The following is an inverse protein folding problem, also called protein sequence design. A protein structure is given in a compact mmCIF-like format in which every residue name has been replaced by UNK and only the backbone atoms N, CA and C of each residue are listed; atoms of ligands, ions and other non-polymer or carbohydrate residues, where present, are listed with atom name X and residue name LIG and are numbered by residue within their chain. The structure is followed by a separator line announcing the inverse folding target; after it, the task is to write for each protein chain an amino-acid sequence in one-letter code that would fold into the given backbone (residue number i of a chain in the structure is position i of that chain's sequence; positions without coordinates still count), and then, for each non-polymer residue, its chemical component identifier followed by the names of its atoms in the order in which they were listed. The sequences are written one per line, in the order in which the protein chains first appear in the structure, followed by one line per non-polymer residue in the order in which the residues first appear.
data_IF_105528556313
#
_entry.id   IF_105528556313
#
_cell.length_a   1.000
_cell.length_b   1.000
_cell.length_c   1.000
_cell.angle_alpha   90.00
_cell.angle_beta   90.00
_cell.angle_gamma   90.00
#
_symmetry.space_group_name_H-M   'P 1'
#
loop_
_entity.id
_entity.type
_entity.pdbx_description
1 polymer ?
#
# COMPACT_ATOMS: atom_id res chain seq x y z
N UNK A 1 -24.13 20.98 -25.77
CA UNK A 1 -24.13 20.78 -24.44
C UNK A 1 -24.07 22.37 -23.43
N UNK A 2 -25.66 22.57 -22.63
CA UNK A 2 -25.34 23.72 -22.24
C UNK A 2 -24.25 23.64 -21.04
N UNK A 3 -23.43 24.82 -20.55
CA UNK A 3 -22.18 25.27 -19.94
C UNK A 3 -22.65 24.39 -18.48
N UNK A 4 -23.70 24.63 -17.45
CA UNK A 4 -23.61 24.24 -16.49
C UNK A 4 -23.87 22.75 -17.03
N UNK A 5 -24.44 21.58 -17.18
CA UNK A 5 -24.45 20.50 -17.66
C UNK A 5 -23.10 19.48 -17.76
N UNK A 6 -21.75 20.21 -18.46
CA UNK A 6 -20.86 19.81 -18.50
C UNK A 6 -20.16 19.91 -17.03
N UNK A 7 -20.31 21.34 -16.11
CA UNK A 7 -19.89 21.23 -15.01
C UNK A 7 -20.14 20.12 -14.02
N UNK A 8 -21.70 20.01 -13.92
CA UNK A 8 -22.35 18.93 -13.07
C UNK A 8 -21.70 17.38 -13.24
N UNK A 9 -21.92 16.80 -14.61
CA UNK A 9 -20.86 16.28 -15.11
C UNK A 9 -18.96 15.98 -14.68
N UNK A 10 -18.89 17.06 -14.78
CA UNK A 10 -17.04 17.46 -14.13
C UNK A 10 -17.15 16.76 -12.65
N UNK A 11 -18.00 17.36 -12.27
CA UNK A 11 -18.08 17.47 -10.93
C UNK A 11 -18.41 15.75 -9.78
N UNK A 12 -19.12 15.13 -10.49
CA UNK A 12 -20.18 14.19 -10.18
C UNK A 12 -18.09 12.93 -10.86
N UNK A 13 -18.24 13.18 -11.89
CA UNK A 13 -17.03 12.16 -11.77
C UNK A 13 -15.35 12.54 -10.72
N UNK A 14 -15.10 13.97 -10.38
CA UNK A 14 -14.60 14.09 -9.44
C UNK A 14 -14.66 13.76 -8.19
N UNK A 15 -15.80 13.62 -7.90
CA UNK A 15 -16.66 12.93 -6.59
C UNK A 15 -16.27 11.63 -6.61
N UNK A 16 -16.42 10.56 -7.92
CA UNK A 16 -16.41 9.15 -7.73
C UNK A 16 -15.04 8.95 -7.72
N UNK A 17 -13.88 9.73 -7.93
CA UNK A 17 -12.44 9.16 -8.49
C UNK A 17 -11.90 9.24 -7.32
N UNK A 18 -12.57 10.70 -6.71
CA UNK A 18 -11.69 11.08 -4.90
C UNK A 18 -12.11 9.83 -4.12
N UNK A 19 -13.30 9.36 -4.03
CA UNK A 19 -14.24 8.29 -2.84
C UNK A 19 -13.38 6.96 -3.71
N UNK A 20 -13.10 6.84 -4.80
CA UNK A 20 -12.27 5.14 -5.07
C UNK A 20 -10.98 5.34 -4.76
N UNK A 21 -10.00 6.97 -4.86
CA UNK A 21 -8.82 7.10 -4.70
C UNK A 21 -8.24 7.01 -3.19
N UNK A 22 -9.53 7.57 -2.62
CA UNK A 22 -9.29 8.12 -1.34
C UNK A 22 -10.33 7.39 0.25
N UNK A 23 -11.45 6.70 -0.23
CA UNK A 23 -12.49 6.48 0.09
C UNK A 23 -13.23 7.94 0.53
N UNK A 24 -12.65 9.00 0.93
CA UNK A 24 -13.16 10.23 1.65
C UNK A 24 -13.28 11.50 1.15
N UNK A 25 -12.15 11.25 0.13
CA UNK A 25 -12.24 12.61 -1.09
C UNK A 25 -13.15 13.18 -1.39
N UNK A 26 -14.25 12.53 -1.84
CA UNK A 26 -15.29 12.88 -2.61
C UNK A 26 -16.32 13.91 -1.58
N UNK A 27 -16.37 12.80 0.14
CA UNK A 27 -17.41 13.64 1.02
C UNK A 27 -16.51 14.80 1.15
N UNK A 28 -15.24 14.93 1.55
CA UNK A 28 -14.33 16.24 1.56
C UNK A 28 -15.14 17.06 0.41
N UNK A 29 -14.84 16.72 -0.57
CA UNK A 29 -15.65 17.76 -1.71
C UNK A 29 -16.90 18.25 -1.68
N UNK A 30 -17.52 17.31 -1.45
CA UNK A 30 -18.96 18.08 -0.88
C UNK A 30 -19.17 19.36 0.22
N UNK A 31 -18.42 18.88 1.09
CA UNK A 31 -17.87 20.08 2.37
C UNK A 31 -17.59 20.83 1.96
N UNK A 32 -16.75 20.75 1.46
CA UNK A 32 -15.91 22.27 0.46
C UNK A 32 -16.59 22.75 -0.09
N UNK A 33 -17.37 22.38 -0.99
CA UNK A 33 -18.75 23.14 -2.12
C UNK A 33 -20.00 23.41 -0.84
N UNK A 34 -20.26 23.32 0.40
CA UNK A 34 -20.82 23.34 1.33
C UNK A 34 -20.30 24.62 1.87
N UNK A 35 -19.38 24.20 2.38
CA UNK A 35 -18.50 26.18 3.26
C UNK A 35 -18.49 26.82 2.47
N UNK A 36 -17.96 26.84 0.97
CA UNK A 36 -17.80 27.70 -0.34
C UNK A 36 -19.05 28.65 -0.38
N UNK A 37 -20.18 27.86 -0.29
CA UNK A 37 -21.77 28.45 -0.47
C UNK A 37 -22.13 29.20 0.10
N UNK A 38 -22.00 29.12 2.13
CA UNK A 38 -21.81 29.70 2.97
C UNK A 38 -21.39 31.25 2.91
N UNK A 39 -19.49 31.02 2.51
CA UNK A 39 -18.85 32.11 2.12
C UNK A 39 -19.31 33.23 1.47
N UNK A 40 -19.43 32.98 0.64
CA UNK A 40 -19.94 33.72 -0.78
C UNK A 40 -21.47 34.51 -0.63
N UNK A 41 -21.86 34.25 0.41
CA UNK A 41 -23.07 35.19 1.27
C UNK A 41 -22.83 36.05 1.79
N UNK A 42 -21.39 35.74 1.82
CA UNK A 42 -20.70 37.11 2.80
C UNK A 42 -20.13 37.73 2.06
N UNK A 43 -20.04 37.59 0.87
CA UNK A 43 -19.09 39.11 -0.29
C UNK A 43 -17.59 38.44 -1.01
N UNK A 44 -17.01 37.44 -0.25
CA UNK A 44 -15.99 37.00 -0.39
C UNK A 44 -16.36 36.20 -2.07
N UNK A 45 -15.20 36.78 -2.86
CA UNK A 45 -15.00 35.88 -4.42
C UNK A 45 -13.80 34.77 -4.48
N UNK A 46 -14.09 33.69 -4.09
CA UNK A 46 -13.03 33.12 -4.40
C UNK A 46 -12.33 32.66 -5.78
N UNK A 47 -11.30 32.94 -6.06
CA UNK A 47 -10.81 32.43 -7.92
C UNK A 47 -10.59 30.66 -7.80
N UNK A 48 -10.00 30.14 -8.36
CA UNK A 48 -10.08 29.02 -8.42
C UNK A 48 -8.58 27.91 -7.70
N UNK A 49 -7.71 29.21 -7.37
CA UNK A 49 -6.38 28.48 -6.88
C UNK A 49 -7.30 28.97 -5.23
N UNK A 50 -7.68 29.41 -4.63
CA UNK A 50 -7.83 29.45 -3.56
C UNK A 50 -9.07 28.75 -2.98
N UNK A 51 -9.86 28.44 -3.60
CA UNK A 51 -10.51 27.20 -3.87
C UNK A 51 -10.00 25.87 -3.47
N UNK A 52 -9.10 25.46 -4.21
CA UNK A 52 -8.49 24.35 -4.59
C UNK A 52 -7.42 24.16 -3.10
N UNK A 53 -6.84 25.24 -2.51
CA UNK A 53 -5.93 25.18 -1.10
C UNK A 53 -7.02 25.25 0.00
N UNK A 54 -7.93 25.58 -0.59
CA UNK A 54 -9.47 25.41 0.78
C UNK A 54 -9.61 24.07 1.19
N UNK A 55 -10.21 23.82 -0.70
CA UNK A 55 -10.01 21.89 -0.41
C UNK A 55 -9.07 21.00 -0.20
N UNK A 56 -7.73 21.78 -0.02
CA UNK A 56 -6.33 20.77 0.03
C UNK A 56 -6.28 20.71 1.78
N UNK A 57 -6.40 21.95 2.04
CA UNK A 57 -6.16 22.01 3.57
C UNK A 57 -7.47 21.21 4.59
N UNK A 58 -8.89 21.48 3.50
CA UNK A 58 -9.84 20.54 4.21
C UNK A 58 -9.17 18.92 4.23
N UNK A 59 -9.06 18.41 2.99
CA UNK A 59 -8.70 17.18 2.63
C UNK A 59 -7.71 16.47 4.03
N UNK A 60 -6.25 17.45 4.14
CA UNK A 60 -4.86 16.96 4.79
C UNK A 60 -5.52 17.09 6.18
N UNK A 61 -6.72 18.08 6.75
CA UNK A 61 -7.01 18.46 7.74
C UNK A 61 -7.95 16.62 8.19
N UNK A 62 -9.11 16.30 7.82
CA UNK A 62 -9.38 15.21 7.88
C UNK A 62 -8.72 13.78 7.61
N UNK A 63 -7.74 13.33 6.75
CA UNK A 63 -6.68 12.65 6.50
C UNK A 63 -5.73 12.46 7.60
N UNK A 64 -5.45 13.44 8.31
CA UNK A 64 -4.37 13.62 9.27
C UNK A 64 -4.70 13.25 10.70
N UNK A 65 -5.97 14.07 11.10
CA UNK A 65 -6.37 14.51 12.39
C UNK A 65 -7.88 13.52 12.33
N UNK A 66 -8.94 14.06 11.84
CA UNK A 66 -10.16 13.58 11.83
C UNK A 66 -10.83 12.10 12.06
N UNK A 67 -9.91 11.79 10.65
CA UNK A 67 -10.21 10.08 10.45
C UNK A 67 -9.40 8.92 11.15
N UNK A 68 -8.18 9.47 11.18
CA UNK A 68 -7.52 8.58 12.34
C UNK A 68 -8.23 8.81 13.70
N UNK A 69 -8.77 9.41 14.36
CA UNK A 69 -9.40 9.18 15.16
C UNK A 69 -10.73 8.62 15.66
N UNK A 70 -11.37 8.48 14.08
CA UNK A 70 -12.94 8.25 13.66
C UNK A 70 -13.10 6.64 13.45
N UNK A 71 -11.40 5.91 12.48
CA UNK A 71 -11.45 4.94 11.81
C UNK A 71 -11.44 3.66 13.18
N UNK A 72 -11.44 4.17 14.01
CA UNK A 72 -11.32 3.17 15.56
C UNK A 72 -12.80 2.75 15.32
N UNK A 73 -13.85 3.14 15.55
CA UNK A 73 -15.43 3.19 15.67
C UNK A 73 -15.60 2.08 14.38
N UNK A 74 -15.24 2.48 13.10
CA UNK A 74 -15.05 1.40 12.10
C UNK A 74 -14.43 -0.07 12.23
N UNK A 75 -14.00 -0.28 13.27
CA UNK A 75 -12.68 -1.37 13.44
C UNK A 75 -11.24 -1.26 12.45
N UNK A 76 -10.89 0.03 12.25
CA UNK A 76 -9.31 0.28 11.46
C UNK A 76 -9.04 0.99 12.45
N UNK A 77 -7.73 1.10 12.39
CA UNK A 77 -6.57 2.07 13.31
C UNK A 77 -5.42 1.88 12.03
N UNK A 78 -5.14 3.59 12.00
CA UNK A 78 -3.70 3.61 11.09
C UNK A 78 -2.29 2.76 11.94
N UNK A 79 -1.93 2.84 10.47
CA UNK A 79 -0.41 2.18 10.80
C UNK A 79 0.29 3.87 11.68
N UNK A 80 1.76 3.81 12.40
CA UNK A 80 2.36 4.80 12.34
C UNK A 80 3.30 4.88 10.97
N UNK A 81 3.18 6.55 10.84
CA UNK A 81 4.34 6.90 9.66
C UNK A 81 5.18 7.94 10.48
N UNK A 82 5.61 7.59 11.46
CA UNK A 82 6.80 8.14 12.09
C UNK A 82 7.29 7.51 13.30
N UNK A 83 7.81 5.81 13.17
CA UNK A 83 8.03 5.34 14.34
C UNK A 83 9.30 4.60 13.43
N UNK A 84 10.20 4.01 14.85
CA UNK A 84 11.23 3.41 14.36
C UNK A 84 10.74 2.22 13.86
N UNK A 85 10.37 1.59 14.83
CA UNK A 85 9.52 0.12 14.39
C UNK A 85 8.92 -0.66 12.89
N UNK A 86 7.89 0.67 12.46
CA UNK A 86 6.76 0.33 11.58
C UNK A 86 7.41 1.27 11.03
N UNK A 87 7.20 1.40 9.67
CA UNK A 87 7.23 3.00 8.46
C UNK A 87 6.79 2.56 7.47
N UNK A 88 6.46 3.53 6.85
CA UNK A 88 5.78 3.49 4.95
C UNK A 88 6.43 3.58 4.28
N UNK A 89 6.60 2.36 3.35
CA UNK A 89 7.93 3.42 2.22
C UNK A 89 7.95 4.32 1.78
N UNK A 90 6.42 4.60 1.40
CA UNK A 90 6.03 6.17 0.94
C UNK A 90 5.39 6.90 1.82
N UNK A 91 4.86 7.99 1.56
CA UNK A 91 4.13 8.67 2.26
C UNK A 91 2.62 9.20 1.37
N UNK A 92 2.73 8.28 0.22
CA UNK A 92 1.23 8.14 -0.53
C UNK A 92 0.41 7.35 0.32
N UNK A 93 0.41 6.12 0.96
CA UNK A 93 -0.23 5.32 1.24
C UNK A 93 -0.93 6.12 2.79
N UNK A 94 0.30 7.39 3.50
CA UNK A 94 -0.98 7.94 4.63
C UNK A 94 -1.64 9.19 3.48
N UNK A 95 -1.33 10.09 2.51
CA UNK A 95 -1.96 10.75 1.84
C UNK A 95 -3.46 10.25 0.98
N UNK A 96 -3.52 8.65 0.49
CA UNK A 96 -4.49 8.41 -0.07
C UNK A 96 -5.22 7.87 1.01
N UNK A 97 -5.28 7.75 2.28
CA UNK A 97 -5.68 6.82 3.92
C UNK A 97 -5.58 5.15 3.67
N UNK A 98 -4.36 5.07 2.28
CA UNK A 98 -4.33 3.28 2.60
C UNK A 98 -3.47 2.46 3.42
N UNK A 99 -3.54 3.30 4.46
CA UNK A 99 -2.36 2.47 5.48
C UNK A 99 -3.41 2.56 7.16
N UNK A 100 -4.53 1.82 6.92
CA UNK A 100 -5.45 1.67 8.06
C UNK A 100 -5.32 -0.19 7.83
N UNK A 101 -5.51 -0.75 9.09
CA UNK A 101 -5.59 -2.42 9.91
C UNK A 101 -6.37 -2.49 10.83
N UNK A 102 -7.12 -3.71 11.29
CA UNK A 102 -7.78 -3.69 12.36
C UNK A 102 -6.95 -3.98 13.56
N UNK A 103 -7.29 -3.51 14.57
CA UNK A 103 -6.84 -3.78 15.56
C UNK A 103 -5.83 -5.03 15.83
N UNK A 104 -6.10 -6.58 15.37
CA UNK A 104 -5.45 -7.67 15.54
C UNK A 104 -4.45 -7.87 14.66
N UNK A 105 -4.33 -7.43 13.35
CA UNK A 105 -3.14 -7.18 12.42
C UNK A 105 -2.34 -6.31 13.28
N UNK A 106 -2.97 -5.28 13.47
CA UNK A 106 -1.86 -4.06 14.03
C UNK A 106 -1.05 -4.51 15.17
N UNK A 107 -1.57 -4.93 15.94
CA UNK A 107 -0.69 -6.16 17.24
C UNK A 107 0.12 -7.01 16.46
N UNK A 108 -0.52 -7.79 15.59
CA UNK A 108 0.51 -9.20 14.73
C UNK A 108 2.24 -8.51 14.30
N UNK A 109 1.51 -7.03 13.29
CA UNK A 109 3.00 -6.27 13.08
C UNK A 109 3.72 -5.98 14.16
N UNK A 110 3.20 -4.77 15.19
CA UNK A 110 4.13 -4.90 16.52
C UNK A 110 5.09 -5.49 16.79
N UNK A 111 4.18 -6.78 17.24
CA UNK A 111 4.97 -8.49 17.45
C UNK A 111 5.97 -8.78 16.61
N UNK A 112 5.85 -8.79 15.26
CA UNK A 112 6.69 -9.04 14.04
C UNK A 112 7.70 -8.35 13.70
N UNK A 113 7.31 -6.78 14.19
CA UNK A 113 8.21 -5.83 14.37
C UNK A 113 9.62 -5.86 15.09
N UNK A 114 8.88 -6.13 16.41
CA UNK A 114 9.63 -6.19 17.38
C UNK A 114 10.74 -7.62 17.37
N UNK A 115 10.34 -8.51 16.81
CA UNK A 115 10.99 -9.91 16.73
C UNK A 115 11.69 -9.48 15.32
N UNK A 116 10.83 -9.11 14.45
CA UNK A 116 12.29 -8.64 13.57
C UNK A 116 13.46 -7.67 13.84
N UNK A 117 13.17 -6.64 14.69
CA UNK A 117 14.12 -6.24 15.36
C UNK A 117 15.35 -7.13 16.33
N UNK A 118 15.47 -7.32 16.74
CA UNK A 118 15.49 -8.68 17.66
C UNK A 118 17.07 -9.47 17.18
N UNK A 119 16.20 -9.76 15.58
CA UNK A 119 17.02 -10.45 14.93
C UNK A 119 18.09 -9.53 13.77
N UNK A 120 17.54 -8.06 13.85
CA UNK A 120 17.81 -7.48 12.48
C UNK A 120 17.83 -6.47 13.08
N UNK A 121 18.83 -5.76 14.42
CA UNK A 121 18.86 -4.09 14.84
C UNK A 121 18.94 -3.31 13.70
N UNK A 122 18.14 -2.35 14.07
CA UNK A 122 18.39 -0.79 13.44
C UNK A 122 17.01 -1.02 11.73
N UNK A 123 16.68 -2.33 11.94
CA UNK A 123 15.25 -2.35 10.98
C UNK A 123 14.39 -2.18 11.30
N UNK A 124 13.41 -1.42 10.27
CA UNK A 124 12.14 -1.13 10.63
C UNK A 124 10.94 -1.78 9.36
N UNK A 125 10.13 -2.27 10.13
CA UNK A 125 9.52 -3.18 9.41
C UNK A 125 8.68 -1.93 8.21
N UNK A 126 8.71 -2.22 7.13
CA UNK A 126 8.39 -1.48 5.96
C UNK A 126 6.73 -2.09 5.35
N UNK A 127 6.32 -0.74 5.50
CA UNK A 127 4.63 -1.10 4.66
C UNK A 127 4.43 -0.70 3.56
N UNK A 128 3.61 -0.90 2.22
CA UNK A 128 3.03 -0.75 1.44
C UNK A 128 1.57 -0.22 1.68
N UNK A 129 0.55 -0.89 0.48
CA UNK A 129 -0.87 -0.86 0.78
C UNK A 129 -1.94 -1.52 2.11
N UNK A 130 -2.13 -1.48 3.00
CA UNK A 130 -2.93 -1.40 3.69
C UNK A 130 -4.40 -1.73 3.78
N UNK A 131 -4.79 -0.87 3.98
CA UNK A 131 -6.34 -0.54 3.85
C UNK A 131 -7.04 0.59 3.65
N UNK A 132 -8.54 1.14 3.62
CA UNK A 132 -9.17 2.23 3.54
C UNK A 132 -9.85 2.23 5.42
N UNK A 133 -10.00 3.51 5.83
CA UNK A 133 -10.19 3.63 7.20
C UNK A 133 -11.79 3.51 7.50
N UNK A 134 -12.66 2.89 6.39
CA UNK A 134 -14.01 2.80 6.90
C UNK A 134 -14.51 1.45 6.33
N UNK A 135 -15.25 0.89 6.52
CA UNK A 135 -16.04 -0.32 7.07
C UNK A 135 -15.50 -1.56 5.83
N UNK A 136 -16.10 -2.70 5.95
CA UNK A 136 -15.64 -3.63 5.05
C UNK A 136 -15.90 -3.91 3.65
N UNK A 137 -15.54 -4.59 2.59
CA UNK A 137 -16.03 -4.45 1.29
C UNK A 137 -15.74 -3.44 0.39
N UNK A 138 -14.82 -2.03 0.79
CA UNK A 138 -14.32 -1.31 -0.10
C UNK A 138 -13.37 -1.41 -0.50
N UNK A 139 -13.90 -1.92 -2.41
CA UNK A 139 -12.43 -1.72 -2.96
C UNK A 139 -11.30 -1.10 -3.25
N UNK A 140 -10.21 -1.91 -2.73
CA UNK A 140 -8.79 -0.59 -2.87
C UNK A 140 -7.90 -1.49 -4.43
N UNK A 141 -8.25 -0.33 -5.13
CA UNK A 141 -7.69 -0.56 -6.62
C UNK A 141 -6.27 0.02 -6.63
N UNK A 142 -5.24 -0.77 -6.89
CA UNK A 142 -5.91 -2.26 -7.73
C UNK A 142 -5.41 -3.14 -6.84
N UNK A 143 -5.46 -3.16 -4.92
CA UNK A 143 -5.54 -4.26 -4.32
C UNK A 143 -6.63 -5.20 -4.27
N UNK A 144 -7.53 -5.42 -4.44
CA UNK A 144 -8.66 -5.70 -4.21
C UNK A 144 -9.23 -6.82 -3.38
N UNK A 145 -8.17 -7.55 -2.69
CA UNK A 145 -8.47 -8.43 -1.56
C UNK A 145 -8.17 -7.45 -0.06
N UNK A 146 -7.61 -5.96 -0.61
CA UNK A 146 -7.34 -5.70 1.22
C UNK A 146 -8.83 -4.75 0.98
N UNK A 147 -9.66 -5.49 1.38
CA UNK A 147 -11.04 -4.23 1.63
C UNK A 147 -11.54 -4.92 3.29
N UNK A 148 -10.80 -5.45 4.02
CA UNK A 148 -11.35 -6.32 5.21
C UNK A 148 -10.50 -5.71 6.50
N UNK A 149 -9.48 -5.12 6.04
CA UNK A 149 -8.32 -4.45 7.02
C UNK A 149 -7.79 -5.98 7.69
N UNK A 150 -7.62 -6.92 7.09
CA UNK A 150 -6.73 -8.07 7.68
C UNK A 150 -5.83 -8.58 6.77
N UNK A 151 -5.25 -7.78 5.82
CA UNK A 151 -4.41 -7.96 4.65
C UNK A 151 -3.33 -6.55 4.85
N UNK A 152 -2.08 -6.18 4.42
CA UNK A 152 -1.58 -5.65 4.46
C UNK A 152 0.07 -6.05 3.56
N UNK A 153 0.53 -5.20 2.43
CA UNK A 153 1.80 -5.57 1.49
C UNK A 153 2.72 -5.27 2.54
N UNK A 154 4.22 -5.86 2.62
CA UNK A 154 5.33 -5.30 3.22
C UNK A 154 6.70 -5.12 2.15
N UNK A 155 7.44 -4.57 2.56
CA UNK A 155 8.39 -4.08 1.31
C UNK A 155 9.70 -5.09 1.90
N UNK A 156 10.42 -5.79 0.62
CA UNK A 156 11.23 -6.51 0.56
C UNK A 156 12.66 -5.55 0.76
N UNK A 157 13.39 -5.94 1.88
CA UNK A 157 14.89 -5.03 1.36
C UNK A 157 16.43 -5.26 0.71
N UNK A 158 16.91 -4.12 0.87
CA UNK A 158 17.69 -4.61 -0.27
C UNK A 158 19.31 -3.52 0.32
N UNK A 159 20.53 -4.02 -0.74
CA UNK A 159 21.78 -3.80 -0.36
C UNK A 159 22.19 -2.89 -1.61
N UNK A 160 23.12 -2.31 -1.66
CA UNK A 160 23.92 -1.90 -3.04
C UNK A 160 24.74 -3.05 -3.03
N UNK A 161 25.42 -2.58 -4.88
CA UNK A 161 26.52 -3.07 -5.41
C UNK A 161 27.06 -3.72 -4.84
N UNK A 162 27.64 -2.64 -4.14
CA UNK A 162 29.10 -2.74 -3.24
C UNK A 162 28.77 -3.81 -1.51
N UNK A 163 27.58 -3.89 -1.30
CA UNK A 163 26.71 -4.50 0.01
C UNK A 163 26.33 -4.05 0.58
N UNK A 164 26.34 -2.52 0.85
CA UNK A 164 26.05 -1.79 1.79
C UNK A 164 24.28 -1.54 1.78
N UNK A 165 23.94 -2.26 3.42
CA UNK A 165 22.17 -1.84 3.49
C UNK A 165 22.00 -0.64 2.87
N UNK A 166 20.37 -0.87 1.97
CA UNK A 166 19.82 0.32 2.49
C UNK A 166 18.39 0.21 2.94
N UNK A 167 18.61 1.34 3.49
CA UNK A 167 17.36 1.59 4.55
C UNK A 167 16.08 2.56 3.66
N UNK A 168 15.18 1.87 4.11
CA UNK A 168 13.52 2.75 4.05
C UNK A 168 13.67 3.23 2.71
N UNK A 169 14.01 2.19 1.86
CA UNK A 169 13.88 2.19 0.06
C UNK A 169 13.65 0.61 -0.84
N UNK A 170 13.21 1.04 -1.33
CA UNK A 170 12.49 -0.14 -2.89
C UNK A 170 13.28 0.04 -4.47
N UNK A 171 13.59 -0.61 -5.00
CA UNK A 171 13.58 -0.09 -6.54
C UNK A 171 12.42 0.57 -7.48
N UNK A 172 11.54 0.47 -6.65
CA UNK A 172 10.29 1.13 -7.23
C UNK A 172 9.96 2.55 -6.19
N UNK A 173 9.61 4.14 -6.76
CA UNK A 173 9.41 4.66 -5.52
C UNK A 173 7.86 4.78 -5.10
N UNK A 174 6.97 3.63 -5.52
CA UNK A 174 5.85 3.99 -5.37
C UNK A 174 5.93 2.19 -4.48
N UNK A 175 6.91 1.60 -4.05
CA UNK A 175 6.91 -0.10 -3.93
C UNK A 175 6.73 -1.21 -4.96
N UNK A 176 6.00 -0.71 -5.82
CA UNK A 176 5.51 -1.61 -7.13
C UNK A 176 5.82 -1.70 -7.96
N UNK A 177 5.95 -2.68 -8.64
CA UNK A 177 6.20 -2.82 -10.14
C UNK A 177 8.01 -3.42 -11.11
N UNK A 178 8.24 -3.36 -9.62
CA UNK A 178 10.21 -3.84 -9.76
C UNK A 178 10.08 -4.65 -9.40
N UNK A 179 10.07 -5.96 -10.34
CA UNK A 179 10.07 -7.20 -9.76
C UNK A 179 11.49 -8.03 -9.57
N UNK A 180 12.08 -8.82 -8.41
CA UNK A 180 12.40 -9.93 -8.24
C UNK A 180 12.64 -10.98 -9.34
N UNK A 181 13.37 -11.00 -10.39
CA UNK A 181 12.97 -12.08 -11.49
C UNK A 181 13.49 -13.03 -11.04
N UNK A 182 13.41 -14.17 -11.61
CA UNK A 182 13.55 -16.22 -11.67
C UNK A 182 14.78 -15.86 -12.10
N UNK A 183 15.57 -16.52 -11.48
CA UNK A 183 17.23 -17.00 -12.18
C UNK A 183 17.43 -18.36 -12.68
N UNK A 184 17.87 -18.05 -13.88
CA UNK A 184 18.75 -19.04 -13.89
C UNK A 184 18.45 -20.48 -13.61
N UNK A 185 17.65 -21.52 -13.68
CA UNK A 185 17.27 -22.78 -12.97
C UNK A 185 16.54 -22.62 -12.07
N UNK A 186 15.86 -21.62 -12.18
CA UNK A 186 14.55 -21.14 -10.86
C UNK A 186 12.88 -21.39 -11.97
N UNK A 187 11.97 -21.91 -11.21
CA UNK A 187 10.78 -21.48 -11.65
C UNK A 187 10.39 -20.06 -12.09
N UNK A 188 10.37 -20.04 -13.45
CA UNK A 188 9.82 -18.67 -14.19
C UNK A 188 7.99 -18.74 -14.26
N UNK A 189 7.58 -18.27 -12.96
CA UNK A 189 6.27 -18.31 -12.79
C UNK A 189 5.56 -17.35 -13.72
N UNK A 190 6.15 -15.86 -13.65
CA UNK A 190 5.59 -15.26 -14.92
C UNK A 190 5.55 -15.50 -16.38
N UNK A 191 6.77 -16.31 -16.51
CA UNK A 191 6.46 -16.84 -17.98
C UNK A 191 5.45 -17.99 -18.27
N UNK A 192 5.31 -18.75 -16.89
CA UNK A 192 4.31 -19.82 -17.29
C UNK A 192 3.06 -19.26 -16.95
N UNK A 193 2.47 -18.36 -15.97
CA UNK A 193 1.33 -17.58 -16.29
C UNK A 193 1.05 -16.92 -17.46
N UNK A 194 1.76 -15.64 -17.87
CA UNK A 194 1.76 -15.63 -19.42
C UNK A 194 1.31 -16.63 -20.71
N UNK A 195 2.26 -17.40 -20.40
CA UNK A 195 1.89 -18.71 -21.74
C UNK A 195 0.62 -18.92 -21.75
N UNK A 196 0.03 -19.16 -20.33
CA UNK A 196 -1.36 -19.86 -19.51
C UNK A 196 -2.53 -18.59 -20.25
N UNK A 197 -2.20 -17.39 -20.43
CA UNK A 197 -3.09 -16.52 -21.12
C UNK A 197 -3.45 -15.50 -20.05
N UNK A 198 -2.67 -15.40 -19.07
CA UNK A 198 -2.81 -14.72 -18.11
C UNK A 198 -1.81 -12.96 -18.01
N UNK A 199 -2.63 -12.49 -18.80
CA UNK A 199 -1.65 -11.27 -19.29
C UNK A 199 -1.31 -10.43 -18.28
N UNK A 200 -2.21 -10.32 -17.20
CA UNK A 200 -2.57 -9.26 -16.27
C UNK A 200 -1.47 -9.62 -15.28
N UNK A 201 -1.01 -10.87 -15.03
CA UNK A 201 0.09 -11.12 -13.75
C UNK A 201 1.14 -9.66 -14.31
N UNK A 202 1.47 -9.36 -15.38
CA UNK A 202 2.80 -8.84 -15.51
C UNK A 202 2.46 -7.44 -15.84
N UNK A 203 0.98 -7.13 -15.48
CA UNK A 203 0.51 -5.27 -15.93
C UNK A 203 1.36 -4.90 -14.62
N UNK A 204 1.53 -4.76 -13.62
CA UNK A 204 2.11 -4.12 -12.71
C UNK A 204 3.59 -3.27 -13.17
N UNK A 205 4.19 -3.79 -14.02
CA UNK A 205 5.49 -3.28 -14.41
C UNK A 205 5.33 -2.14 -15.15
N UNK A 206 4.33 -1.04 -15.40
CA UNK A 206 4.12 -0.21 -16.25
C UNK A 206 3.48 0.95 -15.37
N UNK A 207 3.83 0.15 -13.72
CA UNK A 207 2.78 1.47 -12.83
C UNK A 207 3.88 1.63 -12.39
N UNK A 208 5.08 1.85 -12.57
CA UNK A 208 5.82 2.90 -11.95
C UNK A 208 7.35 2.20 -12.64
N UNK A 209 7.99 3.04 -12.98
CA UNK A 209 9.37 2.68 -13.70
C UNK A 209 10.45 2.61 -13.16
N UNK A 210 11.03 1.06 -12.98
CA UNK A 210 12.27 0.46 -12.12
C UNK A 210 13.13 1.36 -12.26
N UNK A 211 13.76 2.43 -12.02
CA UNK A 211 14.57 3.47 -12.40
C UNK A 211 16.03 3.09 -11.36
N UNK A 212 16.33 2.40 -10.10
CA UNK A 212 16.91 2.34 -9.25
C UNK A 212 17.32 0.39 -9.35
N UNK A 213 16.67 -0.41 -10.05
CA UNK A 213 16.55 -1.65 -10.08
C UNK A 213 18.00 -2.50 -10.49
N UNK A 214 18.43 -1.45 -11.25
CA UNK A 214 19.82 -2.03 -11.60
C UNK A 214 20.98 -1.63 -10.81
N UNK A 215 20.81 -1.04 -9.65
CA UNK A 215 21.49 -0.67 -8.61
C UNK A 215 21.38 -1.24 -7.02
N UNK A 216 20.50 -2.19 -7.41
CA UNK A 216 19.77 -2.50 -5.85
C UNK A 216 19.63 -4.32 -5.84
N UNK A 217 20.14 -4.59 -4.67
CA UNK A 217 20.38 -6.37 -4.99
C UNK A 217 19.83 -6.27 -3.81
N UNK A 218 18.73 -7.89 -3.91
CA UNK A 218 17.57 -8.31 -2.80
C UNK A 218 18.82 -8.37 -1.63
N UNK A 219 18.31 -8.17 -0.62
CA UNK A 219 19.17 -8.61 1.01
C UNK A 219 18.28 -9.49 1.56
N UNK A 220 18.63 -10.66 0.80
CA UNK A 220 18.01 -12.13 1.29
C UNK A 220 18.17 -12.59 2.70
N UNK A 221 19.12 -12.33 3.43
CA UNK A 221 19.10 -12.90 4.37
C UNK A 221 18.20 -11.71 5.60
N UNK A 222 18.33 -10.44 5.40
CA UNK A 222 17.14 -9.71 5.93
C UNK A 222 15.80 -10.28 5.70
N UNK A 223 15.52 -9.99 4.25
CA UNK A 223 14.14 -10.56 3.89
C UNK A 223 13.73 -11.61 4.82
N UNK A 224 14.82 -12.86 4.80
CA UNK A 224 14.47 -13.45 5.27
C UNK A 224 14.36 -13.53 6.62
N UNK A 225 15.08 -13.00 7.47
CA UNK A 225 14.76 -13.26 8.76
C UNK A 225 13.20 -12.39 9.35
N UNK A 226 12.76 -10.90 8.29
CA UNK A 226 11.68 -10.40 8.72
C UNK A 226 10.70 -12.07 8.07
N UNK A 227 10.93 -12.75 7.27
CA UNK A 227 9.56 -13.83 6.69
C UNK A 227 9.87 -14.72 8.00
N UNK A 228 11.06 -14.91 8.42
CA UNK A 228 10.48 -16.11 9.56
C UNK A 228 10.07 -15.36 10.97
N UNK A 229 10.12 -13.98 11.27
CA UNK A 229 9.56 -13.20 11.97
C UNK A 229 7.92 -13.44 11.92
N UNK A 230 7.55 -13.31 10.55
CA UNK A 230 5.94 -13.06 10.14
C UNK A 230 5.81 -14.70 10.50
N UNK A 231 6.09 -15.90 10.25
CA UNK A 231 5.95 -16.78 9.77
C UNK A 231 5.79 -17.52 11.32
N UNK A 232 6.55 -17.12 12.64
CA UNK A 232 6.24 -17.56 13.93
C UNK A 232 5.04 -16.79 14.54
N UNK A 233 4.69 -15.45 13.83
CA UNK A 233 3.21 -15.12 14.80
C UNK A 233 2.34 -15.74 14.64
N UNK A 234 1.74 -16.05 15.06
CA UNK A 234 0.52 -17.21 15.17
C UNK A 234 -0.98 -16.31 14.51
N UNK A 235 -0.76 -15.57 14.59
CA UNK A 235 -2.32 -14.97 13.86
C UNK A 235 -1.91 -14.66 12.52
N UNK A 236 -0.90 -14.44 12.01
CA UNK A 236 -0.91 -14.99 10.71
C UNK A 236 -0.80 -15.58 9.93
N UNK A 237 -2.12 -15.90 9.21
CA UNK A 237 -2.16 -17.10 8.41
C UNK A 237 -1.81 -17.95 6.76
N UNK A 238 -1.46 -16.25 5.84
CA UNK A 238 -0.93 -16.78 4.61
C UNK A 238 0.06 -15.59 4.57
N UNK A 239 0.96 -16.30 3.68
CA UNK A 239 2.37 -15.19 3.16
C UNK A 239 2.24 -15.76 2.03
N UNK A 240 2.01 -14.86 1.30
CA UNK A 240 2.05 -14.39 -0.29
C UNK A 240 3.57 -14.12 -0.75
N UNK A 241 4.14 -14.59 -1.32
CA UNK A 241 5.50 -14.45 -2.36
C UNK A 241 5.46 -15.03 -3.64
N UNK A 242 6.11 -14.96 -4.86
CA UNK A 242 6.59 -15.59 -5.84
C UNK A 242 7.25 -17.19 -5.30
N UNK A 243 6.80 -18.44 -5.90
CA UNK A 243 7.60 -19.40 -6.12
C UNK A 243 9.13 -19.47 -5.75
N UNK A 244 9.71 -19.19 -7.11
CA UNK A 244 11.37 -18.74 -7.39
C UNK A 244 12.00 -18.22 -6.04
N UNK A 245 11.05 -16.89 -5.76
CA UNK A 245 11.30 -16.39 -4.27
C UNK A 245 11.21 -17.84 -2.76
N UNK A 246 10.37 -18.16 -3.01
CA UNK A 246 10.28 -19.19 -1.90
C UNK A 246 11.06 -20.10 -1.72
N UNK A 247 11.91 -20.60 -2.77
CA UNK A 247 13.00 -21.56 -3.23
C UNK A 247 13.98 -20.98 -2.60
N UNK A 248 14.72 -19.62 -3.46
CA UNK A 248 15.55 -18.95 -3.25
C UNK A 248 15.85 -18.93 -1.53
N UNK A 249 14.57 -18.29 -1.18
CA UNK A 249 14.88 -18.00 0.46
C UNK A 249 14.79 -19.39 1.30
N UNK A 250 14.60 -20.92 0.55
CA UNK A 250 14.41 -21.53 1.20
C UNK A 250 13.18 -22.07 2.64
N UNK A 251 12.55 -20.95 1.87
CA UNK A 251 10.99 -21.03 3.14
C UNK A 251 9.96 -22.62 2.44
N UNK A 252 10.02 -22.92 3.82
CA UNK A 252 9.08 -24.84 3.62
C UNK A 252 8.12 -24.40 4.25
N UNK A 253 7.66 -23.25 5.23
CA UNK A 253 6.64 -23.14 5.94
C UNK A 253 4.81 -23.25 5.18
N UNK A 254 3.84 -24.04 5.69
CA UNK A 254 2.83 -23.78 5.07
C UNK A 254 1.87 -22.70 5.07
N UNK A 255 2.39 -21.84 5.71
CA UNK A 255 2.14 -20.13 5.43
C UNK A 255 2.17 -19.61 4.31
N UNK A 256 3.46 -19.81 3.63
CA UNK A 256 4.28 -19.17 2.62
C UNK A 256 3.90 -20.22 1.34
N UNK A 257 3.17 -19.23 0.99
CA UNK A 257 1.82 -20.07 -0.63
C UNK A 257 2.11 -18.80 -1.81
N UNK A 258 2.17 -19.65 -3.14
CA UNK A 258 1.96 -19.24 -3.56
C UNK A 258 -0.15 -18.45 -3.96
N UNK A 259 -0.13 -17.30 -4.72
CA UNK A 259 -1.09 -16.78 -5.06
C UNK A 259 -2.12 -17.33 -6.52
N UNK A 260 -1.24 -17.88 -7.74
CA UNK A 260 -1.73 -18.01 -8.66
C UNK A 260 -1.43 -17.10 -9.54
N UNK A 261 -1.77 -17.41 -10.53
CA UNK A 261 -1.99 -16.75 -11.82
C UNK A 261 -3.07 -15.44 -11.89
N UNK A 262 -4.08 -15.70 -11.30
CA UNK A 262 -5.33 -14.83 -11.20
C UNK A 262 -5.18 -13.19 -10.95
N UNK A 263 -4.25 -13.21 -10.42
CA UNK A 263 -3.70 -11.67 -9.70
C UNK A 263 -2.18 -11.18 -9.92
N UNK A 264 -2.06 -10.01 -10.03
CA UNK A 264 -0.87 -9.71 -10.15
C UNK A 264 0.23 -10.40 -9.32
N UNK A 265 1.76 -10.78 -9.89
CA UNK A 265 2.68 -11.16 -9.33
C UNK A 265 3.36 -10.31 -8.08
N UNK A 266 3.85 -11.42 -7.05
CA UNK A 266 4.13 -10.88 -5.79
C UNK A 266 6.02 -10.88 -4.97
N UNK A 267 6.88 -10.65 -6.41
CA UNK A 267 8.15 -10.74 -6.19
C UNK A 267 8.59 -9.30 -6.15
N UNK A 268 7.87 -8.02 -6.63
CA UNK A 268 8.27 -7.19 -5.68
C UNK A 268 7.75 -6.72 -4.39
N UNK A 269 6.79 -7.61 -3.27
CA UNK A 269 6.76 -7.26 -2.17
C UNK A 269 6.21 -8.40 -1.25
N UNK A 270 6.09 -9.05 -0.18
CA UNK A 270 5.23 -9.35 0.59
C UNK A 270 4.02 -9.45 1.17
N UNK A 271 3.36 -10.05 0.73
CA UNK A 271 1.49 -9.84 1.39
C UNK A 271 1.54 -10.78 2.17
N UNK A 272 1.08 -10.40 3.64
CA UNK A 272 0.57 -11.22 4.69
C UNK A 272 -0.91 -11.05 4.74
N UNK A 273 -1.94 -12.00 5.87
CA UNK A 273 -2.91 -11.89 6.09
C UNK A 273 -3.49 -12.98 7.30
N UNK A 274 -4.13 -12.05 7.86
CA UNK A 274 -4.89 -13.17 9.37
C UNK A 274 -5.44 -14.02 9.24
#
# INVERSE_FOLDING_TARGET
MKPNFLRSVFRSVLFIFLIILTQIGGIVLLLHYFLLRLLKRKQFRFNFFSSTIIYLSLYLLFSLFLVPSIAPFFGRTPLPYNSESIKPLNKITILLNRHYVNHKLKNSLEEIATDFQNSYPHSSLIYLDANFPFWDGFPLIPHLSHNDGQKIDLAFYYKSENGEVLEDTAPSWIGYGAFEEAKKGEENTNKRCLENGFIQYDLAKYLSPSWSQAEMILDIERTMALMNAIIRNSDIQKIFIEPHLKSRMKLTHSKVRFHGCHAVRHDDHIHIQL
#
